data_IF_136972709742
#
_entry.id   IF_136972709742
#
_cell.length_a   1.000
_cell.length_b   1.000
_cell.length_c   1.000
_cell.angle_alpha   90.00
_cell.angle_beta   90.00
_cell.angle_gamma   90.00
#
_symmetry.space_group_name_H-M   'P 1'
#
loop_
_entity.id
_entity.type
_entity.pdbx_description
1 polymer ?
#
# COMPACT_ATOMS: atom_id res chain seq x y z
N UNK A 1 5.12 13.60 -9.70
CA UNK A 1 4.18 12.30 -10.39
C UNK A 1 4.92 10.94 -10.60
N UNK A 2 4.93 10.09 -9.80
CA UNK A 2 5.35 8.93 -9.53
C UNK A 2 4.76 8.18 -10.34
N UNK A 3 6.16 7.30 -11.29
CA UNK A 3 4.80 6.18 -12.13
C UNK A 3 5.49 4.88 -12.12
N UNK A 4 5.05 3.59 -11.59
CA UNK A 4 5.23 2.29 -11.63
C UNK A 4 4.82 1.18 -12.29
N UNK A 5 5.65 0.23 -12.84
CA UNK A 5 4.79 -0.81 -13.26
C UNK A 5 3.94 -1.81 -12.34
N UNK A 6 3.22 -2.10 -13.00
CA UNK A 6 2.50 -3.40 -12.29
C UNK A 6 3.28 -4.77 -12.75
N UNK A 7 3.58 -5.75 -11.98
CA UNK A 7 4.08 -6.86 -12.52
C UNK A 7 3.37 -7.69 -11.87
N UNK A 8 3.34 -9.04 -12.26
CA UNK A 8 3.07 -10.43 -11.91
C UNK A 8 3.62 -11.39 -11.30
N UNK A 9 3.56 -11.55 -10.06
CA UNK A 9 4.13 -12.08 -8.87
C UNK A 9 3.50 -13.38 -8.37
N UNK A 10 3.93 -14.93 -8.25
CA UNK A 10 3.25 -15.50 -7.90
C UNK A 10 1.91 -15.51 -9.01
N UNK A 11 0.86 -15.56 -7.90
CA UNK A 11 -1.00 -15.65 -8.36
C UNK A 11 -1.28 -14.68 -8.21
N UNK A 12 -0.61 -13.07 -8.42
CA UNK A 12 -1.15 -12.21 -7.99
C UNK A 12 -0.87 -10.99 -9.22
N UNK A 13 -1.30 -9.28 -9.63
CA UNK A 13 -0.27 -8.34 -9.94
C UNK A 13 0.08 -7.27 -8.84
N UNK A 14 1.29 -7.34 -8.56
CA UNK A 14 2.18 -6.18 -8.02
C UNK A 14 2.17 -4.84 -8.29
N UNK A 15 2.04 -3.78 -7.71
CA UNK A 15 2.62 -2.23 -7.70
C UNK A 15 3.92 -2.39 -6.71
N UNK A 16 4.96 -1.75 -7.40
CA UNK A 16 5.88 -1.26 -6.67
C UNK A 16 5.83 -0.06 -6.11
N UNK A 17 5.79 0.05 -4.46
CA UNK A 17 6.07 1.22 -3.79
C UNK A 17 7.24 2.00 -3.80
N UNK A 18 7.52 2.91 -4.17
CA UNK A 18 9.05 3.67 -3.77
C UNK A 18 9.56 3.73 -2.33
N UNK A 19 10.60 2.98 -1.94
CA UNK A 19 11.32 3.34 -0.48
C UNK A 19 10.54 4.60 0.27
N UNK A 20 11.34 5.53 -0.46
CA UNK A 20 10.74 6.90 -0.13
C UNK A 20 9.35 7.01 1.18
N UNK A 21 8.24 6.52 0.23
CA UNK A 21 6.69 6.47 0.71
C UNK A 21 6.65 5.97 1.97
N UNK A 22 7.35 4.38 1.72
CA UNK A 22 7.09 3.68 3.05
C UNK A 22 7.89 3.94 4.65
N UNK A 23 8.61 4.80 4.12
CA UNK A 23 9.44 5.74 5.10
C UNK A 23 8.42 7.29 5.41
N UNK A 24 7.64 8.03 4.57
CA UNK A 24 6.98 9.08 4.86
C UNK A 24 5.99 8.33 5.58
N UNK A 25 5.48 7.20 5.39
CA UNK A 25 4.31 6.68 5.82
C UNK A 25 4.63 5.90 7.00
N UNK A 26 5.88 5.54 7.22
CA UNK A 26 6.29 5.02 8.84
C UNK A 26 5.95 3.16 8.62
N UNK A 27 6.21 2.82 7.62
CA UNK A 27 4.64 1.20 7.39
C UNK A 27 6.68 0.55 6.16
N UNK A 28 6.30 -1.04 6.60
CA UNK A 28 7.39 -1.68 5.77
C UNK A 28 6.36 -2.87 5.15
N UNK A 29 7.76 -3.66 4.73
CA UNK A 29 7.20 -4.67 3.84
C UNK A 29 6.31 -5.85 4.82
N UNK A 30 5.01 -6.17 4.38
CA UNK A 30 3.86 -7.06 5.34
C UNK A 30 3.23 -6.06 6.40
N UNK A 31 3.28 -5.18 6.26
CA UNK A 31 2.43 -4.26 6.98
C UNK A 31 0.71 -4.29 5.77
N UNK A 32 -0.29 -4.48 6.54
CA UNK A 32 -1.42 -4.99 6.33
C UNK A 32 -1.92 -3.28 6.47
N UNK A 33 -3.05 -2.87 4.89
CA UNK A 33 -2.96 -1.90 4.35
C UNK A 33 -4.63 -2.04 3.95
N UNK A 34 -5.41 -1.10 4.32
CA UNK A 34 -6.50 -1.25 3.18
C UNK A 34 -6.30 -0.33 2.14
N UNK A 35 -7.17 -1.12 1.11
CA UNK A 35 -6.91 -0.63 -0.44
C UNK A 35 -8.49 -0.67 -0.66
N UNK A 36 -8.54 0.68 -1.49
CA UNK A 36 -9.77 0.61 -2.15
C UNK A 36 -10.00 1.55 -3.13
N UNK A 37 -11.06 1.64 -3.89
CA UNK A 37 -11.35 2.65 -5.04
C UNK A 37 -12.17 4.02 -4.81
N UNK A 38 -11.24 4.54 -5.12
CA UNK A 38 -11.96 6.28 -4.60
C UNK A 38 -12.14 6.88 -6.27
N UNK A 39 -13.25 7.32 -6.58
CA UNK A 39 -13.27 7.99 -8.03
C UNK A 39 -12.34 7.43 -9.00
N UNK A 40 -12.18 6.27 -9.60
CA UNK A 40 -11.32 5.58 -9.96
C UNK A 40 -9.43 5.73 -9.87
N UNK A 41 -9.16 5.95 -8.16
CA UNK A 41 -7.91 5.90 -8.48
C UNK A 41 -7.64 4.61 -7.24
N UNK A 42 -6.72 3.25 -7.08
CA UNK A 42 -6.11 2.63 -6.20
C UNK A 42 -6.10 3.92 -5.55
N UNK A 43 -6.76 3.81 -3.78
CA UNK A 43 -6.03 4.40 -2.92
C UNK A 43 -5.59 3.43 -2.05
N UNK A 44 -4.55 3.51 -1.14
CA UNK A 44 -4.30 2.63 -0.12
C UNK A 44 -4.08 3.63 1.47
N UNK A 45 -4.98 2.91 2.14
CA UNK A 45 -4.70 3.62 3.69
C UNK A 45 -3.95 2.90 4.68
N UNK A 46 -3.12 3.04 5.49
CA UNK A 46 -2.46 3.05 6.39
C UNK A 46 -3.65 2.21 7.89
N UNK A 47 -3.97 1.70 8.13
CA UNK A 47 -4.99 1.33 9.09
C UNK A 47 -4.33 1.42 10.60
N UNK A 48 -5.02 2.53 11.29
CA UNK A 48 -4.37 2.76 12.45
C UNK A 48 -5.40 1.69 13.30
N UNK A 49 -6.12 0.78 12.93
CA UNK A 49 -7.04 -0.15 13.20
C UNK A 49 -5.84 -1.91 14.42
N UNK A 50 -5.27 -1.45 14.28
CA UNK A 50 -4.29 -1.96 15.14
C UNK A 50 -3.63 -1.27 17.02
N UNK A 51 -4.07 -0.22 17.24
CA UNK A 51 -3.61 0.51 18.25
C UNK A 51 -4.85 0.29 18.97
N UNK A 52 -6.26 -0.60 18.64
CA UNK A 52 -7.26 -0.21 19.55
C UNK A 52 -8.31 -1.78 19.03
N UNK A 53 -7.50 -2.53 20.14
CA UNK A 53 -8.37 -4.05 20.57
C UNK A 53 -7.24 -3.40 22.10
N UNK A 54 -8.32 -3.33 23.51
CA UNK A 54 -7.38 -3.63 24.84
C UNK A 54 -7.00 -5.39 24.98
#
# INVERSE_FOLDING_TARGET
MYTTSLRKVGGSIMMAVPPAFLDMLHIGAGTTVAVEIDRGRLVSRTSIAAALHP
#
